data_IF_347572141068
#
_entry.id   IF_347572141068
#
_cell.length_a   1.000
_cell.length_b   1.000
_cell.length_c   1.000
_cell.angle_alpha   90.00
_cell.angle_beta   90.00
_cell.angle_gamma   90.00
#
_symmetry.space_group_name_H-M   'P 1'
#
loop_
_entity.id
_entity.type
_entity.pdbx_description
1 polymer ?
#
# COMPACT_ATOMS: atom_id res chain seq x y z
N UNK A 1 -8.59 -41.90 -38.32
CA UNK A 1 -8.42 -40.13 -38.23
C UNK A 1 -8.65 -39.53 -37.08
N UNK A 2 -8.95 -40.41 -36.26
CA UNK A 2 -8.58 -39.58 -34.84
C UNK A 2 -7.74 -39.24 -33.81
N UNK A 3 -6.73 -39.76 -34.06
CA UNK A 3 -5.48 -39.43 -33.52
C UNK A 3 -4.40 -38.09 -34.13
N UNK A 4 -4.29 -37.45 -35.41
CA UNK A 4 -3.85 -36.62 -35.88
C UNK A 4 -4.89 -35.22 -35.47
N UNK A 5 -6.14 -35.17 -34.78
CA UNK A 5 -7.03 -33.88 -34.39
C UNK A 5 -6.71 -34.05 -33.04
N UNK A 6 -6.35 -35.07 -32.12
CA UNK A 6 -5.68 -35.11 -30.86
C UNK A 6 -4.45 -34.23 -30.96
N UNK A 7 -3.30 -34.22 -31.73
CA UNK A 7 -2.16 -33.89 -31.96
C UNK A 7 -2.27 -32.15 -32.38
N UNK A 8 -3.60 -32.07 -33.15
CA UNK A 8 -3.66 -30.54 -33.50
C UNK A 8 -4.65 -29.60 -32.52
N UNK A 9 -5.24 -30.89 -31.48
CA UNK A 9 -5.65 -29.65 -30.30
C UNK A 9 -4.95 -29.50 -29.22
N UNK A 10 -3.63 -30.56 -29.19
CA UNK A 10 -2.95 -30.58 -28.12
C UNK A 10 -1.77 -29.62 -28.33
N UNK A 11 -1.16 -29.13 -29.76
CA UNK A 11 -0.41 -28.16 -30.17
C UNK A 11 -0.71 -27.09 -29.67
N UNK A 12 -2.15 -26.36 -30.13
CA UNK A 12 -2.93 -25.34 -30.22
C UNK A 12 -2.71 -24.93 -28.37
N UNK A 13 -3.59 -25.78 -27.40
CA UNK A 13 -3.06 -25.55 -26.10
C UNK A 13 -2.11 -25.42 -25.49
N UNK A 14 -0.69 -25.78 -26.42
CA UNK A 14 0.40 -25.83 -26.11
C UNK A 14 0.96 -23.85 -26.00
N UNK A 15 0.71 -23.58 -27.34
CA UNK A 15 1.40 -22.60 -28.13
C UNK A 15 -0.04 -21.52 -27.40
N UNK A 16 -0.99 -21.24 -26.75
CA UNK A 16 -1.66 -20.30 -25.75
C UNK A 16 -1.03 -20.61 -24.24
N UNK A 17 -0.74 -21.63 -23.89
CA UNK A 17 -0.15 -21.49 -22.61
C UNK A 17 0.81 -20.80 -22.85
N UNK A 18 1.76 -20.22 -23.45
CA UNK A 18 3.09 -19.52 -23.41
C UNK A 18 3.06 -18.65 -23.59
N UNK A 19 1.65 -17.36 -24.53
CA UNK A 19 1.10 -16.60 -24.45
C UNK A 19 0.37 -16.39 -22.92
N UNK A 20 0.03 -17.26 -22.28
CA UNK A 20 -0.38 -16.78 -20.79
C UNK A 20 0.76 -17.04 -19.77
N UNK A 21 2.13 -17.69 -19.94
CA UNK A 21 2.89 -17.24 -19.48
C UNK A 21 3.67 -15.66 -19.09
N UNK A 22 3.65 -14.79 -20.16
CA UNK A 22 3.85 -13.59 -20.44
C UNK A 22 2.87 -12.34 -20.40
N UNK A 23 1.56 -13.21 -19.68
CA UNK A 23 0.67 -12.05 -18.78
C UNK A 23 0.15 -12.34 -17.60
N UNK A 24 0.25 -13.58 -17.32
CA UNK A 24 0.33 -13.76 -16.06
C UNK A 24 1.94 -15.11 -15.22
N UNK A 25 2.78 -14.96 -15.60
CA UNK A 25 4.02 -15.84 -14.69
C UNK A 25 5.35 -15.11 -14.65
N UNK A 26 5.30 -14.43 -14.47
CA UNK A 26 6.34 -13.62 -13.77
C UNK A 26 6.46 -14.56 -12.46
N UNK A 27 7.78 -15.48 -12.53
CA UNK A 27 7.93 -16.05 -11.06
C UNK A 27 9.59 -16.19 -10.95
N UNK A 28 9.58 -14.21 -10.88
CA UNK A 28 11.23 -14.22 -10.17
C UNK A 28 11.34 -14.84 -8.75
N UNK A 29 11.57 -16.19 -9.08
CA UNK A 29 12.60 -16.55 -8.30
C UNK A 29 14.27 -15.72 -7.85
N UNK A 30 13.81 -14.71 -7.16
CA UNK A 30 14.55 -13.68 -6.28
C UNK A 30 14.38 -14.53 -5.01
N UNK A 31 15.48 -14.88 -4.45
CA UNK A 31 16.02 -15.39 -2.64
C UNK A 31 15.84 -13.74 -2.74
N UNK A 32 14.39 -13.77 -1.56
CA UNK A 32 14.25 -12.76 -0.60
C UNK A 32 15.20 -12.68 0.15
N UNK A 33 16.27 -12.21 -0.11
CA UNK A 33 17.34 -11.89 1.02
C UNK A 33 16.86 -9.91 1.11
N UNK A 34 16.39 -10.41 3.26
CA UNK A 34 16.43 -8.90 3.48
C UNK A 34 17.88 -8.09 3.23
N UNK A 35 17.16 -7.07 2.19
CA UNK A 35 18.16 -6.42 1.65
C UNK A 35 17.48 -5.19 2.75
N UNK A 36 18.41 -4.70 4.04
CA UNK A 36 18.87 -3.40 4.22
C UNK A 36 19.95 -2.92 3.49
N UNK A 37 19.56 -2.78 2.33
CA UNK A 37 20.31 -1.66 1.38
C UNK A 37 19.75 -0.11 1.67
N UNK A 38 20.74 0.22 2.16
CA UNK A 38 20.86 2.32 2.18
C UNK A 38 20.19 2.26 0.83
N UNK A 39 19.08 2.98 0.55
CA UNK A 39 18.52 3.55 -0.82
C UNK A 39 19.93 4.34 -0.92
N UNK A 40 20.16 4.14 -2.34
CA UNK A 40 21.53 5.07 -3.36
C UNK A 40 20.97 6.02 -4.03
N UNK A 41 21.52 7.22 -3.87
CA UNK A 41 20.76 8.18 -5.45
C UNK A 41 19.73 9.03 -4.74
N UNK A 42 19.36 9.60 -5.78
CA UNK A 42 17.86 10.96 -5.39
C UNK A 42 16.84 10.22 -5.12
N UNK A 43 16.38 10.08 -4.07
CA UNK A 43 15.06 9.50 -3.76
C UNK A 43 13.99 10.35 -4.27
N UNK A 44 13.26 10.21 -5.65
CA UNK A 44 12.38 11.35 -6.06
C UNK A 44 11.06 10.37 -7.10
N UNK A 45 10.47 10.34 -6.15
CA UNK A 45 9.25 9.30 -6.77
C UNK A 45 7.89 10.30 -7.79
N UNK A 46 8.35 9.70 -8.65
CA UNK A 46 7.05 10.43 -9.73
C UNK A 46 6.07 9.49 -10.16
N UNK A 47 5.11 10.07 -9.53
CA UNK A 47 3.55 9.58 -10.20
C UNK A 47 1.93 10.45 -11.04
N UNK A 48 1.81 9.12 -11.39
CA UNK A 48 0.53 9.76 -11.60
C UNK A 48 -1.10 10.08 -11.70
N UNK A 49 -2.00 10.40 -11.49
CA UNK A 49 -2.97 10.79 -10.94
C UNK A 49 -4.24 10.93 -12.09
N UNK A 50 -5.21 9.82 -12.10
CA UNK A 50 -6.50 9.55 -13.21
C UNK A 50 -7.61 10.78 -12.80
N UNK A 51 -7.49 11.33 -11.52
CA UNK A 51 -8.43 12.46 -11.25
C UNK A 51 -7.90 13.27 -10.58
N UNK A 52 -8.25 14.81 -10.67
CA UNK A 52 -7.83 15.85 -10.28
C UNK A 52 -8.49 16.02 -8.23
N UNK A 53 -7.82 16.19 -7.28
CA UNK A 53 -8.08 16.75 -6.01
C UNK A 53 -8.81 17.11 -5.88
N UNK A 54 -10.51 16.70 -5.85
CA UNK A 54 -11.28 17.33 -5.55
C UNK A 54 -11.52 18.57 -4.18
N UNK A 55 -10.56 18.13 -2.92
CA UNK A 55 -10.64 18.96 -1.62
C UNK A 55 -9.44 18.28 -0.73
N UNK A 56 -8.31 19.01 -0.55
CA UNK A 56 -7.17 18.43 0.38
C UNK A 56 -7.85 19.22 1.95
N UNK A 57 -9.17 19.54 2.27
CA UNK A 57 -9.54 20.00 3.74
C UNK A 57 -9.81 18.68 5.09
N UNK A 58 -9.13 17.68 5.07
CA UNK A 58 -9.37 16.73 6.13
C UNK A 58 -11.08 16.46 6.66
N UNK A 59 -11.62 17.74 6.91
CA UNK A 59 -12.98 17.43 7.36
C UNK A 59 -13.89 17.33 6.44
N UNK A 60 -13.54 17.50 5.39
CA UNK A 60 -14.74 17.44 4.10
C UNK A 60 -14.30 16.67 3.08
N UNK A 61 -12.99 16.16 2.45
CA UNK A 61 -12.50 15.15 1.76
C UNK A 61 -13.25 14.23 2.13
N UNK A 62 -14.20 13.52 0.91
CA UNK A 62 -14.62 11.91 1.03
C UNK A 62 -14.78 11.22 -0.46
N UNK A 63 -13.20 11.44 -1.14
CA UNK A 63 -13.24 10.75 -2.40
C UNK A 63 -11.32 10.65 -1.85
N UNK A 64 -11.34 9.19 -2.85
CA UNK A 64 -10.03 8.66 -2.91
C UNK A 64 -8.29 9.61 -3.15
N UNK A 65 -8.76 10.29 -4.01
CA UNK A 65 -7.45 11.01 -4.48
C UNK A 65 -7.14 12.15 -3.54
N UNK A 66 -8.43 12.51 -2.51
CA UNK A 66 -8.01 14.08 -1.63
C UNK A 66 -7.34 13.39 -0.09
N UNK A 67 -8.42 12.24 -0.07
CA UNK A 67 -7.52 11.24 1.54
C UNK A 67 -6.33 10.46 1.21
N UNK A 68 -5.82 9.86 0.41
CA UNK A 68 -4.79 9.92 -0.14
C UNK A 68 -3.41 10.98 0.16
N UNK A 69 -3.43 11.99 -0.47
CA UNK A 69 -2.53 13.45 -0.31
C UNK A 69 -3.34 13.45 1.27
N UNK A 70 -4.15 13.91 1.66
CA UNK A 70 -3.93 13.79 3.72
C UNK A 70 -3.58 12.93 4.07
N UNK A 71 -3.05 11.39 3.91
CA UNK A 71 -2.85 10.66 4.08
C UNK A 71 -1.23 10.62 4.06
N UNK A 72 -0.45 11.20 2.96
CA UNK A 72 0.78 11.46 2.91
C UNK A 72 0.92 12.67 3.41
N UNK A 73 0.04 13.78 3.91
CA UNK A 73 0.56 15.35 4.27
C UNK A 73 0.38 15.36 5.97
N UNK A 74 -0.44 14.58 6.37
CA UNK A 74 -0.66 14.30 7.58
C UNK A 74 -0.99 13.49 8.77
N UNK A 75 -0.83 13.34 9.73
CA UNK A 75 -0.61 12.00 10.31
C UNK A 75 -1.82 11.88 11.78
N UNK A 76 -2.91 10.60 11.65
CA UNK A 76 -3.47 10.39 12.76
C UNK A 76 -3.02 10.29 14.04
N UNK A 77 -3.88 9.38 15.10
CA UNK A 77 -3.57 8.52 15.98
C UNK A 77 -2.88 7.54 15.64
N UNK A 78 -3.36 6.82 14.65
CA UNK A 78 -2.85 5.71 14.24
C UNK A 78 -2.87 5.82 12.63
N UNK A 79 -1.87 4.71 11.70
CA UNK A 79 -2.05 4.43 10.37
C UNK A 79 -1.84 3.11 10.48
N UNK A 80 -1.91 3.00 9.40
CA UNK A 80 -2.03 1.41 8.80
C UNK A 80 -0.48 1.09 8.44
N UNK A 81 0.00 -0.29 9.25
CA UNK A 81 1.18 -0.68 8.91
C UNK A 81 1.44 -1.74 7.72
N UNK A 82 2.98 -2.01 7.02
CA UNK A 82 3.46 -3.17 6.00
C UNK A 82 1.97 -3.83 5.91
N UNK A 83 0.95 -4.58 6.91
CA UNK A 83 0.40 -5.87 6.95
C UNK A 83 -1.03 -5.30 7.05
N UNK A 84 -1.16 -3.83 6.88
CA UNK A 84 -3.13 -3.03 6.87
C UNK A 84 -3.35 -3.17 8.11
N UNK A 85 -2.68 -3.33 9.22
CA UNK A 85 -3.29 -3.06 10.63
C UNK A 85 -2.50 -2.14 11.44
N UNK A 86 -3.86 -1.39 11.57
CA UNK A 86 -3.37 0.02 12.04
C UNK A 86 -2.58 -0.42 13.51
N UNK A 87 -1.46 0.37 13.24
CA UNK A 87 -0.49 0.91 14.67
C UNK A 87 -0.59 2.59 14.75
N UNK A 88 0.72 2.48 15.63
CA UNK A 88 0.17 3.77 16.68
C UNK A 88 1.51 4.74 16.00
N UNK A 89 0.76 5.77 15.28
CA UNK A 89 1.29 7.18 14.56
C UNK A 89 2.26 8.21 15.73
N UNK A 90 0.46 9.06 15.40
CA UNK A 90 0.81 10.07 16.68
C UNK A 90 0.66 10.03 17.74
N UNK A 91 -0.02 8.95 18.32
CA UNK A 91 -0.38 8.79 19.59
C UNK A 91 0.94 8.25 20.50
N UNK A 92 1.14 8.19 21.89
CA UNK A 92 2.67 8.09 22.42
C UNK A 92 2.34 6.56 22.57
N UNK A 93 1.60 5.64 22.99
CA UNK A 93 1.16 4.74 23.59
C UNK A 93 0.33 3.91 22.79
N UNK A 94 -0.02 2.85 23.27
CA UNK A 94 -1.60 2.07 23.10
C UNK A 94 -2.55 3.02 24.29
N UNK A 95 -3.80 3.42 23.93
CA UNK A 95 -4.87 3.93 24.70
C UNK A 95 -5.40 2.98 25.64
N UNK A 96 -5.24 3.32 27.08
CA UNK A 96 -6.36 2.53 28.27
C UNK A 96 -8.12 2.44 27.70
N UNK A 97 -8.06 1.62 27.27
CA UNK A 97 -9.28 0.78 27.06
C UNK A 97 -10.30 0.71 28.44
N UNK A 98 -11.57 1.41 28.25
CA UNK A 98 -12.28 0.96 29.47
C UNK A 98 -13.08 0.12 29.53
N UNK A 99 -13.46 -0.48 30.62
CA UNK A 99 -14.07 -1.94 30.53
C UNK A 99 -15.38 -2.01 29.77
N UNK A 100 -16.05 -0.89 29.99
CA UNK A 100 -17.41 -0.82 28.64
C UNK A 100 -17.29 -0.64 27.68
N UNK A 101 -15.64 -0.43 27.28
CA UNK A 101 -15.51 -0.14 25.60
C UNK A 101 -16.07 1.34 24.92
N UNK A 102 -16.11 2.15 26.09
CA UNK A 102 -16.60 3.57 26.18
C UNK A 102 -15.69 4.39 25.81
N UNK A 103 -14.70 4.48 26.54
CA UNK A 103 -13.73 5.63 26.71
C UNK A 103 -12.27 4.80 26.36
N UNK A 104 -11.68 5.88 25.67
CA UNK A 104 -10.21 5.75 25.78
C UNK A 104 -9.70 6.69 26.49
N UNK A 105 -8.47 6.76 26.59
CA UNK A 105 -7.41 7.81 27.26
C UNK A 105 -6.58 7.58 26.60
N UNK A 106 -5.78 8.70 26.39
CA UNK A 106 -4.83 8.78 25.10
C UNK A 106 -3.90 9.49 25.70
N UNK A 107 -2.39 9.46 25.79
CA UNK A 107 -1.27 9.94 26.05
C UNK A 107 -0.87 10.51 24.97
N UNK A 108 -0.57 11.98 24.46
CA UNK A 108 0.02 12.56 23.52
C UNK A 108 1.45 12.89 23.85
N UNK A 109 2.59 12.18 23.04
CA UNK A 109 3.41 13.02 23.01
C UNK A 109 3.74 13.85 22.00
N UNK A 110 3.95 15.40 22.40
CA UNK A 110 4.26 16.15 21.32
C UNK A 110 5.79 15.21 20.81
N UNK A 111 5.76 14.93 19.93
CA UNK A 111 7.05 14.33 19.50
C UNK A 111 8.09 16.13 19.04
N UNK A 112 8.70 16.66 19.69
CA UNK A 112 9.39 17.88 19.89
C UNK A 112 10.38 17.48 18.61
N UNK A 113 9.83 17.96 18.12
CA UNK A 113 10.76 17.92 16.28
C UNK A 113 9.84 17.83 14.96
N UNK A 114 8.52 18.14 15.08
CA UNK A 114 7.64 18.41 14.46
C UNK A 114 7.67 19.86 14.14
N UNK A 115 8.85 20.53 13.58
CA UNK A 115 8.92 21.97 13.24
C UNK A 115 8.45 22.66 11.63
N UNK A 116 8.03 22.90 11.34
CA UNK A 116 7.55 23.79 10.60
C UNK A 116 6.87 22.64 9.24
N UNK A 117 5.81 22.64 8.66
CA UNK A 117 5.32 22.77 7.42
C UNK A 117 4.75 23.67 7.14
N UNK A 118 5.07 24.74 6.06
CA UNK A 118 4.62 26.01 6.05
C UNK A 118 2.92 26.00 5.46
#
# INVERSE_FOLDING_TARGET
MKKSKLFLTLGFTLLLSLVLVACGGGKDSSSGSKGSGNASGEQVLNLSESALIPSADSTKSDDQVGLNVLNQTNEGLYALDKDGVPAIAGAAEEPKVSSDKKSLLLNFATKNGLTEIQ
#
